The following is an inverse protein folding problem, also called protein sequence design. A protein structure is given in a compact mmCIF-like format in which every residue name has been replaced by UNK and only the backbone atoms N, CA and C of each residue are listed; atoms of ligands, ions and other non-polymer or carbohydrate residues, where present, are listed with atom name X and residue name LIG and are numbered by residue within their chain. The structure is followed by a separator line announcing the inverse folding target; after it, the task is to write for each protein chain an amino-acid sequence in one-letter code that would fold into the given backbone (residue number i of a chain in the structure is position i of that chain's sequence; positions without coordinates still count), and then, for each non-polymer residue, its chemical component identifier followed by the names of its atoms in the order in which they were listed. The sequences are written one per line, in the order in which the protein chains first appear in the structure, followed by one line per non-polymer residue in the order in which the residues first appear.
data_IF_566684326991
#
_entry.id   IF_566684326991
#
_cell.length_a   1.000
_cell.length_b   1.000
_cell.length_c   1.000
_cell.angle_alpha   90.00
_cell.angle_beta   90.00
_cell.angle_gamma   90.00
#
_symmetry.space_group_name_H-M   'P 1'
#
loop_
_entity.id
_entity.type
_entity.pdbx_description
1 polymer ?
#
# COMPACT_ATOMS: atom_id res chain seq x y z
N UNK A 1 18.36 6.49 -0.41
CA UNK A 1 17.48 7.53 -1.56
C UNK A 1 16.42 7.77 -1.51
N UNK A 2 15.62 8.46 -2.11
CA UNK A 2 14.57 9.59 -2.10
C UNK A 2 13.31 8.52 -2.89
N UNK A 3 12.38 8.47 -2.24
CA UNK A 3 11.34 7.93 -2.78
C UNK A 3 10.60 8.01 -4.47
N UNK A 4 11.07 9.64 -4.68
CA UNK A 4 10.74 10.40 -6.07
C UNK A 4 11.97 9.76 -6.86
N UNK A 5 13.13 10.10 -6.43
CA UNK A 5 14.44 9.37 -7.25
C UNK A 5 14.60 7.67 -7.75
N UNK A 6 14.22 6.95 -7.07
CA UNK A 6 13.74 5.79 -7.34
C UNK A 6 12.55 5.21 -8.29
N UNK A 7 11.53 6.24 -7.93
CA UNK A 7 10.43 5.95 -9.21
C UNK A 7 10.70 6.26 -10.26
N UNK A 8 11.23 7.62 -10.45
CA UNK A 8 11.68 8.09 -11.88
C UNK A 8 12.87 7.43 -12.40
N UNK A 9 13.83 6.58 -11.30
CA UNK A 9 14.91 5.85 -12.06
C UNK A 9 14.47 4.60 -12.84
N UNK A 10 13.24 3.28 -11.97
CA UNK A 10 12.60 2.40 -12.27
C UNK A 10 12.06 2.79 -13.71
N UNK A 11 11.10 3.81 -13.97
CA UNK A 11 10.53 4.32 -14.95
C UNK A 11 11.32 4.52 -16.38
N UNK A 12 12.21 5.23 -15.70
CA UNK A 12 13.32 5.34 -16.92
C UNK A 12 13.52 3.95 -17.65
N UNK A 13 14.32 3.28 -16.44
CA UNK A 13 14.59 2.06 -17.04
C UNK A 13 13.71 1.09 -17.73
N UNK A 14 12.47 0.90 -17.51
CA UNK A 14 11.52 0.52 -18.22
C UNK A 14 11.55 1.07 -19.39
N UNK A 15 10.81 2.35 -19.78
CA UNK A 15 11.45 2.86 -21.08
C UNK A 15 12.27 2.03 -22.00
N UNK A 16 13.38 2.70 -20.91
CA UNK A 16 15.11 1.46 -22.17
C UNK A 16 14.72 0.31 -22.26
N UNK A 17 13.75 -0.66 -22.14
CA UNK A 17 13.61 -2.19 -22.37
C UNK A 17 14.52 -2.60 -20.89
N UNK A 18 14.74 -1.96 -20.06
CA UNK A 18 15.66 -2.78 -19.16
C UNK A 18 15.20 -2.98 -17.83
N UNK A 19 14.09 -4.03 -18.15
CA UNK A 19 13.23 -4.33 -17.11
C UNK A 19 13.81 -5.41 -15.80
N UNK A 20 14.79 -6.06 -16.10
CA UNK A 20 15.63 -6.82 -15.34
C UNK A 20 16.38 -5.71 -14.25
N UNK A 21 17.13 -4.80 -14.44
CA UNK A 21 17.73 -3.40 -13.80
C UNK A 21 16.32 -2.86 -12.58
N UNK A 22 15.11 -2.57 -13.83
CA UNK A 22 14.33 -1.75 -13.01
C UNK A 22 13.83 -2.93 -11.77
N UNK A 23 13.20 -3.95 -11.76
CA UNK A 23 13.15 -4.99 -11.02
C UNK A 23 14.28 -5.14 -9.87
N UNK A 24 15.35 -5.01 -10.12
CA UNK A 24 16.42 -5.19 -9.00
C UNK A 24 16.16 -3.67 -8.13
N UNK A 25 16.19 -2.78 -8.80
CA UNK A 25 16.57 -0.80 -8.14
C UNK A 25 15.05 -1.03 -7.60
N UNK A 26 13.51 -1.50 -7.80
CA UNK A 26 12.79 -1.15 -6.81
C UNK A 26 13.12 -2.38 -5.49
N UNK A 27 13.59 -4.20 -6.49
CA UNK A 27 13.23 -4.65 -4.83
C UNK A 27 14.95 -4.25 -3.85
N UNK A 28 15.80 -3.53 -4.06
CA UNK A 28 16.99 -3.10 -3.55
C UNK A 28 16.36 -1.74 -2.86
N UNK A 29 15.31 -0.91 -3.42
CA UNK A 29 14.57 0.04 -1.98
C UNK A 29 13.56 -0.53 -1.57
N UNK A 30 12.34 -1.56 -2.03
CA UNK A 30 11.69 -2.17 -0.82
C UNK A 30 12.28 -2.89 0.21
N UNK A 31 13.26 -3.63 -0.75
CA UNK A 31 14.03 -4.26 1.31
C UNK A 31 14.57 -3.14 2.33
N UNK A 32 15.16 -2.05 1.76
CA UNK A 32 16.00 -0.85 2.86
C UNK A 32 14.43 -0.22 3.80
N UNK A 33 13.28 -0.62 3.04
CA UNK A 33 11.71 0.18 3.81
C UNK A 33 10.85 -1.06 3.82
N UNK A 34 11.48 -2.28 3.79
CA UNK A 34 10.75 -3.42 4.66
C UNK A 34 9.46 -3.58 5.37
N UNK A 35 9.90 -2.81 6.33
CA UNK A 35 9.05 -2.60 7.19
C UNK A 35 7.53 -1.81 7.26
N UNK A 36 7.48 -1.07 6.41
CA UNK A 36 6.39 -0.15 5.67
C UNK A 36 5.84 -0.69 4.27
N UNK A 37 6.42 -0.67 3.61
CA UNK A 37 6.37 -1.50 2.12
C UNK A 37 6.25 -3.38 1.67
N UNK A 38 6.09 -3.98 3.09
CA UNK A 38 5.64 -5.65 3.02
C UNK A 38 5.87 -5.89 1.69
N UNK A 39 4.10 -5.55 1.43
CA UNK A 39 3.39 -6.09 0.87
C UNK A 39 3.90 -5.49 -1.01
N UNK A 40 4.03 -4.96 -1.42
CA UNK A 40 4.93 -4.39 -2.42
C UNK A 40 5.84 -5.07 -2.34
N UNK A 41 7.14 -5.13 -1.60
CA UNK A 41 8.23 -6.39 -1.72
C UNK A 41 7.81 -7.54 -2.28
N UNK A 42 7.32 -8.01 -1.24
CA UNK A 42 6.56 -9.54 -1.60
C UNK A 42 5.64 -9.26 -3.25
N UNK A 43 4.88 -8.54 -3.67
CA UNK A 43 4.20 -8.50 -4.72
C UNK A 43 5.64 -8.56 -5.70
N UNK A 44 6.57 -7.57 -5.83
CA UNK A 44 8.03 -7.19 -6.55
C UNK A 44 8.80 -8.73 -6.54
N UNK A 45 8.47 -9.56 -5.86
CA UNK A 45 9.33 -10.61 -5.62
C UNK A 45 8.58 -12.09 -6.53
N UNK A 46 7.31 -11.67 -6.76
CA UNK A 46 6.57 -12.59 -7.48
C UNK A 46 6.26 -11.97 -8.71
N UNK A 47 6.52 -10.77 -8.86
CA UNK A 47 6.58 -10.44 -10.90
C UNK A 47 8.06 -10.69 -10.77
N UNK A 48 8.82 -10.41 -10.25
CA UNK A 48 10.45 -10.95 -10.56
C UNK A 48 10.40 -12.12 -10.74
N UNK A 49 9.31 -13.21 -10.19
CA UNK A 49 9.51 -14.90 -10.28
C UNK A 49 8.71 -14.99 -11.89
N UNK A 50 8.36 -13.80 -12.08
CA UNK A 50 7.45 -14.80 -13.68
C UNK A 50 8.51 -13.84 -15.03
N UNK A 51 9.20 -12.79 -14.65
CA UNK A 51 9.68 -12.45 -15.31
C UNK A 51 11.32 -13.37 -15.86
N UNK A 52 11.69 -13.88 -14.61
CA UNK A 52 12.56 -15.06 -14.73
C UNK A 52 12.24 -16.30 -15.49
N UNK A 53 10.46 -16.42 -14.96
CA UNK A 53 10.19 -18.13 -15.83
C UNK A 53 10.05 -17.65 -17.43
N UNK A 54 10.02 -16.49 -17.62
CA UNK A 54 9.45 -16.12 -18.98
C UNK A 54 10.81 -15.93 -20.16
N UNK A 55 11.77 -15.43 -19.54
CA UNK A 55 13.38 -15.69 -20.21
C UNK A 55 13.84 -16.89 -19.91
N UNK A 56 13.36 -17.83 -18.94
CA UNK A 56 13.93 -19.19 -19.14
C UNK A 56 13.47 -20.17 -20.22
N UNK A 57 11.94 -20.14 -20.06
CA UNK A 57 10.76 -20.66 -20.68
C UNK A 57 11.64 -20.05 -22.24
N UNK A 58 11.37 -18.96 -23.27
CA UNK A 58 11.81 -18.02 -24.13
C UNK A 58 13.64 -18.86 -24.30
N UNK A 59 14.53 -18.71 -23.39
CA UNK A 59 15.70 -19.64 -23.74
C UNK A 59 15.78 -20.93 -23.73
N UNK A 60 14.66 -21.76 -23.28
CA UNK A 60 14.47 -22.97 -23.60
C UNK A 60 13.52 -23.55 -24.93
N UNK A 61 13.52 -22.43 -25.21
CA UNK A 61 12.49 -22.61 -26.78
C UNK A 61 10.62 -22.88 -26.71
N UNK A 62 10.30 -22.80 -25.01
CA UNK A 62 9.13 -23.33 -24.78
C UNK A 62 8.06 -22.43 -24.62
N UNK A 63 8.56 -20.82 -25.05
CA UNK A 63 7.94 -20.07 -25.29
C UNK A 63 8.25 -19.40 -26.38
N UNK A 64 7.35 -18.43 -27.87
CA UNK A 64 7.86 -17.92 -28.90
C UNK A 64 8.19 -16.43 -28.51
N UNK A 65 8.84 -15.91 -29.57
CA UNK A 65 9.48 -14.62 -29.12
C UNK A 65 8.62 -13.49 -28.47
N UNK A 66 7.30 -13.69 -29.69
CA UNK A 66 6.23 -12.70 -29.48
C UNK A 66 5.63 -13.11 -28.28
N UNK A 67 5.13 -14.11 -27.71
CA UNK A 67 4.32 -14.49 -26.60
C UNK A 67 5.66 -13.87 -25.01
N UNK A 68 6.84 -14.38 -25.44
CA UNK A 68 7.66 -13.82 -24.58
C UNK A 68 7.74 -11.82 -24.16
N UNK A 69 7.61 -11.86 -25.19
CA UNK A 69 7.33 -10.01 -25.07
C UNK A 69 5.98 -9.99 -24.40
N UNK A 70 4.87 -10.23 -24.99
CA UNK A 70 3.85 -10.07 -24.56
C UNK A 70 3.99 -10.72 -22.66
N UNK A 71 4.62 -11.25 -22.21
CA UNK A 71 5.04 -11.65 -20.61
C UNK A 71 6.05 -10.84 -20.05
N UNK A 72 6.51 -10.30 -20.80
CA UNK A 72 7.64 -9.01 -20.56
C UNK A 72 6.82 -7.92 -20.31
N UNK A 73 5.74 -7.40 -20.96
CA UNK A 73 4.91 -6.06 -21.08
C UNK A 73 3.93 -6.44 -19.80
N UNK A 74 3.51 -7.62 -20.11
CA UNK A 74 2.58 -8.18 -17.96
C UNK A 74 3.70 -7.86 -16.82
N UNK A 75 4.73 -8.04 -16.70
CA UNK A 75 5.54 -7.82 -16.19
C UNK A 75 5.87 -6.14 -15.76
N UNK A 76 5.87 -5.23 -16.69
CA UNK A 76 6.36 -4.04 -16.89
C UNK A 76 5.21 -2.94 -16.02
N UNK A 77 3.73 -3.59 -17.02
CA UNK A 77 2.68 -2.97 -16.08
C UNK A 77 2.67 -3.34 -14.98
N UNK A 78 2.80 -4.36 -14.19
CA UNK A 78 2.91 -5.06 -12.86
C UNK A 78 3.86 -4.34 -12.08
N UNK A 79 5.07 -3.60 -12.75
CA UNK A 79 5.98 -2.69 -11.93
C UNK A 79 5.61 -1.45 -11.76
N UNK A 80 4.92 -1.28 -12.91
CA UNK A 80 4.15 0.35 -12.74
C UNK A 80 2.85 0.27 -11.61
N UNK A 81 2.23 -0.57 -11.59
CA UNK A 81 1.45 -0.86 -10.85
C UNK A 81 1.64 -0.38 -9.49
N UNK A 82 3.39 -1.37 -8.92
CA UNK A 82 3.49 -0.99 -8.29
C UNK A 82 4.06 -0.14 -7.69
N UNK A 83 5.10 0.85 -8.64
CA UNK A 83 5.02 1.85 -8.51
C UNK A 83 3.90 3.15 -8.09
N UNK A 84 2.43 2.93 -8.58
CA UNK A 84 1.77 3.50 -8.34
C UNK A 84 1.13 3.49 -6.82
N UNK A 85 1.20 2.46 -6.57
CA UNK A 85 1.01 1.98 -5.24
C UNK A 85 2.27 2.72 -4.21
N UNK A 86 3.21 3.00 -4.61
CA UNK A 86 3.98 3.38 -3.75
C UNK A 86 4.23 4.93 -3.95
N UNK A 87 3.51 5.26 -5.01
CA UNK A 87 3.11 6.85 -4.51
C UNK A 87 1.98 6.93 -3.93
N UNK A 88 0.64 6.54 -4.39
CA UNK A 88 0.00 6.32 -3.29
C UNK A 88 0.25 6.54 -1.23
N UNK A 89 0.92 5.82 -1.35
CA UNK A 89 0.81 5.81 0.11
C UNK A 89 1.46 6.80 0.85
N UNK A 90 1.62 7.91 0.27
CA UNK A 90 2.49 9.75 0.70
C UNK A 90 0.60 10.46 1.01
N UNK A 91 -0.35 9.57 0.25
CA UNK A 91 -1.74 10.44 0.25
C UNK A 91 -2.37 10.32 1.40
N UNK A 92 -2.15 9.16 2.52
CA UNK A 92 -3.30 8.88 3.18
C UNK A 92 -2.42 10.03 4.50
N UNK A 93 -2.14 11.17 4.06
CA UNK A 93 -2.40 12.23 5.39
C UNK A 93 -3.78 12.04 5.87
N UNK A 94 -4.68 11.64 7.18
CA UNK A 94 -5.85 11.98 7.78
C UNK A 94 -5.69 13.36 7.54
N UNK A 95 -6.97 13.83 7.28
CA UNK A 95 -7.03 15.35 7.17
C UNK A 95 -7.17 15.75 8.87
N UNK A 96 -6.34 16.85 9.14
CA UNK A 96 -6.61 17.16 10.54
C UNK A 96 -7.91 18.07 10.96
N UNK A 97 -8.87 16.83 11.50
CA UNK A 97 -9.96 17.27 12.49
C UNK A 97 -9.58 18.35 13.40
N UNK A 98 -9.91 19.25 12.50
CA UNK A 98 -9.47 20.58 13.26
C UNK A 98 -10.90 21.41 14.01
N UNK A 99 -11.11 21.18 15.27
CA UNK A 99 -11.98 21.99 16.08
C UNK A 99 -13.34 22.03 15.87
N UNK A 100 -14.38 22.09 16.53
CA UNK A 100 -14.63 22.68 18.03
C UNK A 100 -15.60 22.60 18.72
N UNK A 101 -15.69 22.05 19.74
CA UNK A 101 -17.14 22.56 20.83
C UNK A 101 -18.38 23.17 20.73
N UNK A 102 -19.41 22.75 20.37
CA UNK A 102 -20.69 22.85 20.82
C UNK A 102 -21.13 22.60 22.00
N UNK A 103 -21.13 22.77 23.33
CA UNK A 103 -21.31 22.15 24.25
C UNK A 103 -23.15 23.30 24.31
N UNK A 104 -23.88 22.65 23.97
CA UNK A 104 -25.55 22.84 23.61
C UNK A 104 -25.82 21.95 24.87
N UNK A 105 -25.46 23.08 26.06
CA UNK A 105 -26.75 22.41 27.43
C UNK A 105 -28.10 22.34 26.79
N UNK A 106 -28.78 20.87 26.56
CA UNK A 106 -30.07 21.60 26.43
C UNK A 106 -30.90 20.69 27.80
N UNK A 107 -31.16 21.72 28.68
CA UNK A 107 -32.33 21.52 30.06
C UNK A 107 -33.55 21.28 29.55
N UNK A 108 -33.78 19.76 29.49
CA UNK A 108 -35.07 19.25 30.03
C UNK A 108 -35.45 18.90 31.65
N UNK A 109 -35.83 20.43 32.22
CA UNK A 109 -36.57 19.86 33.57
C UNK A 109 -37.92 20.34 33.21
N UNK A 110 -39.03 19.91 33.28
CA UNK A 110 -40.26 19.26 33.75
C UNK A 110 -41.17 18.68 32.95
N UNK A 111 -42.14 18.10 33.42
CA UNK A 111 -42.24 17.15 34.68
C UNK A 111 -43.71 16.26 34.36
N UNK A 112 -43.54 15.30 34.52
CA UNK A 112 -44.79 14.30 35.28
C UNK A 112 -44.78 12.80 34.55
N UNK A 113 -44.64 12.04 36.10
CA UNK A 113 -45.77 10.30 35.82
C UNK A 113 -44.32 9.50 35.18
N UNK A 114 -43.65 8.73 35.71
CA UNK A 114 -44.48 7.61 37.07
C UNK A 114 -42.75 6.95 37.54
N UNK A 115 -43.03 6.37 38.91
CA UNK A 115 -42.44 5.90 39.80
C UNK A 115 -40.84 5.32 39.32
N UNK A 116 -39.87 5.71 40.46
CA UNK A 116 -38.42 5.13 40.98
C UNK A 116 -38.58 3.47 41.28
N UNK A 117 -37.65 3.12 40.48
CA UNK A 117 -36.33 2.48 41.49
C UNK A 117 -35.10 2.40 41.04
N UNK A 118 -34.21 2.69 42.02
CA UNK A 118 -32.67 2.73 42.02
C UNK A 118 -32.15 1.43 42.84
N UNK A 119 -31.32 0.68 41.94
CA UNK A 119 -30.83 0.04 43.32
C UNK A 119 -29.37 0.94 43.30
N UNK A 120 -29.21 0.53 44.47
CA UNK A 120 -27.97 1.16 45.29
C UNK A 120 -26.77 0.99 44.98
N UNK A 121 -25.67 1.93 45.02
CA UNK A 121 -24.16 1.78 44.89
C UNK A 121 -23.71 1.55 46.25
N UNK A 122 -22.71 0.73 46.72
CA UNK A 122 -21.83 1.09 47.71
C UNK A 122 -20.75 0.33 47.32
N UNK A 123 -19.72 1.00 47.19
CA UNK A 123 -18.46 0.32 47.13
C UNK A 123 -17.65 0.80 48.57
N UNK A 124 -17.06 -0.05 49.01
CA UNK A 124 -16.64 -0.26 50.57
C UNK A 124 -15.19 0.00 50.21
N UNK A 125 -14.20 0.97 50.65
CA UNK A 125 -12.77 1.13 50.61
C UNK A 125 -12.87 1.32 52.32
N UNK A 126 -12.42 0.51 52.64
CA UNK A 126 -11.09 0.62 53.63
C UNK A 126 -9.95 -0.64 53.94
#
# INVERSE_FOLDING_TARGET
MERVQIITQVKNLLANGNTKAAIETLLQYLEANRSTVKSLYDHTIQVKARHLRAIRQQFMGLLKSEDAEILINQVNEAILEILGNLEQEDTTVPAPSNQKNADVHVHFRRNRSDYWTIFHHTSHSN
#
